data_IF_611688807338
#
_entry.id   IF_611688807338
#
_cell.length_a   1.000
_cell.length_b   1.000
_cell.length_c   1.000
_cell.angle_alpha   90.00
_cell.angle_beta   90.00
_cell.angle_gamma   90.00
#
_symmetry.space_group_name_H-M   'P 1'
#
loop_
_entity.id
_entity.type
_entity.pdbx_description
1 polymer ?
#
# COMPACT_ATOMS: atom_id res chain seq x y z
N UNK A 1 -16.65 -13.35 -6.69
CA UNK A 1 -18.00 -13.13 -5.96
C UNK A 1 -19.37 -13.69 -6.65
N UNK A 2 -20.24 -14.59 -6.48
CA UNK A 2 -21.17 -14.98 -6.63
C UNK A 2 -22.39 -14.20 -6.07
N UNK A 3 -23.29 -13.37 -6.97
CA UNK A 3 -24.05 -12.35 -6.54
C UNK A 3 -25.71 -12.70 -6.65
N UNK A 4 -26.05 -13.11 -5.50
CA UNK A 4 -27.89 -13.46 -5.36
C UNK A 4 -28.58 -12.03 -5.10
N UNK A 5 -29.60 -11.80 -5.84
CA UNK A 5 -30.56 -10.85 -5.43
C UNK A 5 -29.50 -9.44 -5.38
N UNK A 6 -28.14 -9.12 -6.17
CA UNK A 6 -27.40 -8.14 -5.97
C UNK A 6 -26.41 -8.24 -4.65
N UNK A 7 -26.31 -9.24 -3.79
CA UNK A 7 -25.51 -9.75 -2.51
C UNK A 7 -24.70 -10.56 -2.98
N UNK A 8 -23.56 -10.66 -2.29
CA UNK A 8 -22.58 -11.69 -2.21
C UNK A 8 -22.12 -11.41 -0.92
N UNK A 9 -21.79 -13.05 -0.39
CA UNK A 9 -20.85 -13.21 0.47
C UNK A 9 -19.27 -13.31 -0.15
N UNK A 10 -18.49 -13.06 0.79
CA UNK A 10 -16.67 -13.06 0.70
C UNK A 10 -16.32 -12.82 1.95
N UNK A 11 -15.12 -13.67 1.67
CA UNK A 11 -14.06 -13.66 2.89
C UNK A 11 -12.63 -13.12 2.86
N UNK A 12 -12.49 -12.26 4.04
CA UNK A 12 -10.69 -12.16 3.94
C UNK A 12 -9.76 -12.76 5.08
N UNK A 13 -8.61 -12.85 3.97
CA UNK A 13 -7.37 -14.11 4.88
C UNK A 13 -7.08 -13.23 5.64
N UNK A 14 -6.96 -13.54 6.88
CA UNK A 14 -5.76 -12.63 8.12
C UNK A 14 -4.64 -13.24 8.67
N UNK A 15 -3.96 -12.70 8.99
CA UNK A 15 -3.02 -14.26 9.85
C UNK A 15 -3.04 -15.77 10.43
N UNK A 16 -1.78 -16.67 9.95
CA UNK A 16 -2.02 -17.43 9.87
C UNK A 16 -1.99 -17.48 11.88
N UNK A 17 -2.90 -18.47 12.26
CA UNK A 17 -2.81 -19.06 13.70
C UNK A 17 -2.06 -20.62 14.11
N UNK A 18 -0.72 -19.80 14.30
CA UNK A 18 0.16 -20.88 14.50
C UNK A 18 0.46 -21.37 15.87
N UNK A 19 -1.02 -20.85 16.74
CA UNK A 19 -0.88 -21.32 18.19
C UNK A 19 -2.15 -23.02 17.99
N UNK A 20 -2.42 -23.50 16.64
CA UNK A 20 -3.11 -24.94 16.58
C UNK A 20 -2.08 -25.84 15.80
N UNK A 21 -2.03 -26.63 15.57
CA UNK A 21 -1.20 -27.91 15.42
C UNK A 21 -1.58 -28.21 14.44
N UNK A 22 -2.33 -27.44 13.33
CA UNK A 22 -2.37 -27.70 11.98
C UNK A 22 -2.63 -26.04 11.77
N UNK A 23 -1.93 -24.98 11.79
CA UNK A 23 -1.97 -23.55 11.32
C UNK A 23 -2.92 -23.41 10.22
N UNK A 24 -3.94 -23.00 10.46
CA UNK A 24 -4.88 -22.02 9.25
C UNK A 24 -4.71 -20.93 9.68
N UNK A 25 -4.78 -20.10 8.73
CA UNK A 25 -5.25 -18.63 8.73
C UNK A 25 -6.74 -17.77 9.65
N UNK A 26 -6.52 -16.99 10.33
CA UNK A 26 -7.58 -16.00 11.13
C UNK A 26 -8.33 -15.79 9.22
N UNK A 27 -10.02 -15.63 9.87
CA UNK A 27 -10.72 -15.06 8.23
C UNK A 27 -11.66 -14.10 8.89
N UNK A 28 -11.82 -12.81 8.09
CA UNK A 28 -13.17 -12.04 8.55
C UNK A 28 -14.03 -12.45 7.38
N UNK A 29 -15.26 -12.91 7.70
CA UNK A 29 -16.20 -12.69 6.57
C UNK A 29 -17.04 -11.37 6.35
N UNK A 30 -17.35 -11.16 5.02
CA UNK A 30 -18.08 -9.89 4.91
C UNK A 30 -19.23 -10.00 3.72
N UNK A 31 -20.13 -9.31 3.88
CA UNK A 31 -21.43 -9.41 2.72
C UNK A 31 -20.95 -7.79 1.94
N UNK A 32 -21.37 -8.08 0.49
CA UNK A 32 -21.02 -6.50 -0.49
C UNK A 32 -23.07 -6.93 -0.92
N UNK A 33 -23.26 -5.71 -0.94
CA UNK A 33 -24.25 -5.05 -1.42
C UNK A 33 -23.94 -4.13 -2.54
N UNK A 34 -24.65 -4.61 -3.92
CA UNK A 34 -24.42 -3.61 -5.05
C UNK A 34 -25.42 -3.46 -5.81
N UNK A 35 -25.37 -2.33 -6.04
CA UNK A 35 -26.13 -1.39 -6.96
C UNK A 35 -26.01 -0.42 -8.22
N UNK A 36 -26.18 -1.40 -9.19
CA UNK A 36 -26.00 -1.65 -10.57
C UNK A 36 -26.16 -0.14 -11.47
N UNK A 37 -27.20 0.68 -11.00
CA UNK A 37 -27.61 2.04 -11.09
C UNK A 37 -26.91 3.31 -10.78
N UNK A 38 -26.91 3.16 -9.11
CA UNK A 38 -25.90 3.60 -8.60
C UNK A 38 -24.01 4.03 -8.49
N UNK A 39 -23.97 2.95 -9.67
CA UNK A 39 -22.93 2.55 -9.59
C UNK A 39 -21.77 2.64 -8.53
N UNK A 40 -22.71 1.77 -7.43
CA UNK A 40 -22.13 1.87 -6.11
C UNK A 40 -22.03 0.40 -5.21
N UNK A 41 -21.38 0.32 -3.76
CA UNK A 41 -21.51 -1.07 -3.43
C UNK A 41 -21.29 -0.38 -1.74
N UNK A 42 -22.38 -1.32 -1.01
CA UNK A 42 -22.38 -1.56 0.37
C UNK A 42 -21.42 -2.73 0.84
N UNK A 43 -20.40 -2.59 1.31
CA UNK A 43 -19.69 -3.64 2.27
C UNK A 43 -20.18 -3.47 3.56
N UNK A 44 -20.29 -4.92 4.29
CA UNK A 44 -20.62 -4.78 5.48
C UNK A 44 -19.47 -6.13 6.06
N UNK A 45 -18.69 -5.53 7.32
CA UNK A 45 -17.48 -6.35 7.43
C UNK A 45 -17.05 -5.77 9.38
N UNK A 46 -17.72 -6.88 9.57
CA UNK A 46 -17.88 -6.65 11.41
C UNK A 46 -18.77 -6.21 11.83
N UNK A 47 -18.87 -4.97 12.65
CA UNK A 47 -19.71 -3.73 12.89
C UNK A 47 -19.64 -2.58 11.68
N UNK A 48 -19.13 -2.46 10.76
CA UNK A 48 -18.79 -1.37 9.86
C UNK A 48 -19.54 -1.78 8.35
N UNK A 49 -20.07 -0.48 8.52
CA UNK A 49 -20.88 -0.08 7.02
C UNK A 49 -19.96 0.59 6.02
N UNK A 50 -19.58 0.41 4.90
CA UNK A 50 -18.57 0.93 3.91
C UNK A 50 -19.46 1.39 2.78
N UNK A 51 -19.97 2.75 2.68
CA UNK A 51 -20.41 3.10 1.02
C UNK A 51 -19.24 3.57 0.06
N UNK A 52 -19.00 2.90 -1.23
CA UNK A 52 -17.94 2.90 -2.21
C UNK A 52 -18.59 3.24 -3.38
N UNK A 53 -18.62 4.38 -4.37
CA UNK A 53 -18.44 4.42 -5.45
C UNK A 53 -17.82 3.95 -6.27
N UNK A 54 -18.02 3.31 -7.85
CA UNK A 54 -16.97 3.14 -8.53
C UNK A 54 -15.59 3.84 -8.39
N UNK A 55 -14.45 3.49 -8.36
CA UNK A 55 -13.25 4.58 -8.65
C UNK A 55 -13.11 4.87 -7.36
N UNK A 56 -14.00 4.27 -5.99
CA UNK A 56 -13.61 5.06 -4.59
C UNK A 56 -12.76 3.86 -4.21
N UNK A 57 -12.03 4.87 -3.03
CA UNK A 57 -11.34 3.61 -1.87
C UNK A 57 -11.57 4.39 -0.75
N UNK A 58 -12.15 3.26 0.31
CA UNK A 58 -12.52 3.33 1.41
C UNK A 58 -11.27 4.07 2.35
N UNK A 59 -11.71 4.90 3.49
CA UNK A 59 -10.76 4.92 4.75
C UNK A 59 -10.37 4.07 5.17
N UNK A 60 -9.23 3.85 6.12
CA UNK A 60 -8.49 2.54 6.70
C UNK A 60 -9.70 2.27 7.65
N UNK A 61 -9.86 0.84 7.44
CA UNK A 61 -10.47 0.04 8.13
C UNK A 61 -10.00 -0.73 9.27
N UNK A 62 -10.28 -0.95 10.59
CA UNK A 62 -9.98 -1.73 11.41
C UNK A 62 -10.39 -3.21 11.77
N UNK A 63 -9.98 -4.08 11.54
CA UNK A 63 -10.60 -5.48 11.74
C UNK A 63 -10.03 -5.80 12.68
N UNK A 64 -10.67 -6.63 13.19
CA UNK A 64 -10.37 -7.18 14.17
C UNK A 64 -10.54 -9.37 13.89
N UNK A 65 -8.85 -9.87 13.81
CA UNK A 65 -8.66 -10.85 13.47
C UNK A 65 -8.62 -12.33 14.89
N UNK A 66 -9.95 -13.01 15.31
CA UNK A 66 -10.02 -13.95 15.89
C UNK A 66 -9.51 -15.12 16.09
N UNK A 67 -7.90 -15.27 16.95
CA UNK A 67 -7.51 -16.62 16.76
C UNK A 67 -8.07 -17.23 17.83
N UNK A 68 -8.40 -18.85 17.39
CA UNK A 68 -8.86 -19.34 18.35
C UNK A 68 -7.83 -20.28 18.74
N UNK A 69 -7.62 -20.27 20.44
CA UNK A 69 -6.72 -20.90 21.02
C UNK A 69 -7.06 -22.41 21.79
N UNK A 70 -6.37 -23.01 22.39
CA UNK A 70 -6.69 -24.19 23.14
C UNK A 70 -7.89 -24.31 24.38
N UNK A 71 -9.13 -25.04 24.35
CA UNK A 71 -10.17 -24.97 24.80
C UNK A 71 -10.24 -24.60 26.00
N UNK A 72 -8.72 -23.91 26.54
CA UNK A 72 -8.90 -23.27 28.19
C UNK A 72 -8.59 -22.31 28.41
N UNK A 73 -8.41 -21.70 26.73
CA UNK A 73 -7.54 -20.33 26.65
C UNK A 73 -8.58 -19.02 26.45
N UNK A 74 -8.81 -18.42 26.41
CA UNK A 74 -9.43 -17.31 25.52
C UNK A 74 -9.21 -17.22 24.46
N UNK A 75 -9.66 -17.43 23.43
CA UNK A 75 -9.01 -16.76 22.09
C UNK A 75 -8.58 -15.43 22.23
N UNK A 76 -7.51 -15.64 21.43
CA UNK A 76 -6.74 -14.22 20.95
C UNK A 76 -7.05 -13.63 19.95
N UNK A 77 -6.95 -11.94 20.03
CA UNK A 77 -7.49 -10.84 19.02
C UNK A 77 -6.38 -10.87 18.84
N UNK A 78 -6.04 -10.46 17.43
CA UNK A 78 -5.27 -9.33 16.75
C UNK A 78 -5.66 -8.19 15.94
N UNK A 79 -5.19 -7.30 16.31
CA UNK A 79 -5.87 -6.03 15.04
C UNK A 79 -5.35 -5.76 13.86
N UNK A 80 -5.94 -5.50 12.88
CA UNK A 80 -5.31 -5.28 11.90
C UNK A 80 -5.92 -4.20 10.33
N UNK A 81 -5.17 -3.85 9.95
CA UNK A 81 -6.20 -2.35 9.33
C UNK A 81 -5.98 -2.82 7.55
N UNK A 82 -7.29 -2.36 6.74
CA UNK A 82 -7.15 -2.44 5.28
C UNK A 82 -7.43 -1.41 4.73
N UNK A 83 -7.81 -1.15 3.21
CA UNK A 83 -8.65 -0.26 2.57
C UNK A 83 -9.33 -1.07 1.66
N UNK A 84 -10.34 -0.96 1.52
CA UNK A 84 -11.59 -1.86 0.10
C UNK A 84 -11.29 -0.39 -1.10
N UNK A 85 -11.57 -1.04 -2.35
CA UNK A 85 -11.51 -0.01 -3.67
C UNK A 85 -12.30 -0.77 -4.53
N UNK A 86 -13.27 0.07 -4.75
CA UNK A 86 -14.48 -0.78 -5.28
C UNK A 86 -13.73 -0.16 -6.98
N UNK A 87 -13.06 -1.16 -7.75
CA UNK A 87 -12.54 -1.21 -9.14
C UNK A 87 -14.17 -0.96 -9.88
N UNK A 88 -14.77 -1.91 -10.08
CA UNK A 88 -15.94 -2.08 -10.82
C UNK A 88 -17.14 -2.44 -10.52
N UNK A 89 -18.36 -2.47 -10.63
CA UNK A 89 -19.32 -2.51 -10.55
C UNK A 89 -20.19 -3.73 -11.19
N UNK A 90 -20.33 -3.13 -12.05
CA UNK A 90 -20.75 -3.87 -13.24
C UNK A 90 -20.63 -3.86 -14.55
N UNK A 91 -20.57 -4.63 -15.89
CA UNK A 91 -21.00 -6.13 -15.46
C UNK A 91 -19.95 -6.86 -14.63
N UNK A 92 -18.83 -6.49 -14.77
CA UNK A 92 -17.64 -7.61 -13.63
C UNK A 92 -17.52 -6.93 -12.35
N UNK A 93 -18.00 -7.46 -11.31
CA UNK A 93 -18.01 -7.22 -9.92
C UNK A 93 -16.42 -7.17 -9.78
N UNK A 94 -15.51 -5.98 -9.18
CA UNK A 94 -14.09 -6.03 -8.86
C UNK A 94 -13.96 -5.00 -8.02
N UNK A 95 -13.65 -5.74 -6.68
CA UNK A 95 -13.71 -5.04 -5.25
C UNK A 95 -11.70 -5.60 -4.96
N UNK A 96 -10.88 -4.27 -4.83
CA UNK A 96 -9.86 -4.74 -4.58
C UNK A 96 -10.20 -4.54 -2.38
N UNK A 97 -9.08 -5.54 -1.82
CA UNK A 97 -8.78 -5.07 -0.75
C UNK A 97 -7.38 -5.26 -0.76
N UNK A 98 -6.65 -4.24 0.30
CA UNK A 98 -5.22 -3.95 0.15
C UNK A 98 -4.45 -4.96 0.95
N UNK A 99 -3.27 -5.39 1.05
CA UNK A 99 -2.59 -5.87 2.20
C UNK A 99 -3.16 -5.73 3.39
N UNK A 100 -3.39 -6.73 3.99
CA UNK A 100 -3.66 -6.24 5.97
C UNK A 100 -2.21 -5.70 6.51
N UNK A 101 -2.11 -5.19 7.23
CA UNK A 101 -1.39 -3.79 7.91
C UNK A 101 -1.38 -4.07 9.08
N UNK A 102 -0.18 -4.12 9.61
CA UNK A 102 -0.70 -4.01 11.42
C UNK A 102 -1.44 -2.91 11.87
N UNK A 103 -2.15 -3.03 13.07
CA UNK A 103 -2.76 -1.99 13.30
C UNK A 103 -2.03 -0.89 14.05
N UNK A 104 -1.55 0.59 13.33
CA UNK A 104 -0.71 0.74 14.29
C UNK A 104 -0.82 1.93 15.80
N UNK A 105 -2.40 1.54 16.15
CA UNK A 105 -3.08 1.84 17.44
C UNK A 105 -2.82 1.12 18.60
N UNK A 106 -2.88 -0.40 17.94
CA UNK A 106 -2.83 -1.40 19.05
C UNK A 106 -1.98 -3.02 17.61
N UNK A 107 -0.73 -2.28 17.63
CA UNK A 107 -0.43 -3.35 16.45
C UNK A 107 0.35 -4.58 17.48
N UNK A 108 0.14 -5.41 16.92
CA UNK A 108 0.70 -7.15 17.38
C UNK A 108 1.77 -7.06 17.48
N UNK A 109 2.42 -6.54 15.69
CA UNK A 109 3.72 -6.38 15.42
C UNK A 109 4.35 -5.62 16.62
N UNK A 110 6.05 -5.53 16.62
CA UNK A 110 7.13 -4.47 17.10
C UNK A 110 7.40 -4.26 15.69
N UNK A 111 6.84 -2.77 15.25
CA UNK A 111 7.33 -2.12 14.22
C UNK A 111 8.33 -0.66 14.24
N UNK A 112 7.96 -0.66 15.92
CA UNK A 112 8.85 1.08 16.39
C UNK A 112 9.89 0.46 17.39
N UNK A 113 10.98 1.18 17.88
CA UNK A 113 11.39 0.87 19.20
C UNK A 113 11.56 2.82 19.59
N UNK A 114 11.40 3.16 20.64
CA UNK A 114 10.25 2.09 21.71
C UNK A 114 9.21 1.63 21.17
N UNK A 115 8.37 0.23 21.67
CA UNK A 115 7.42 -0.11 21.55
C UNK A 115 6.00 0.33 21.06
N UNK A 116 6.15 1.45 22.14
CA UNK A 116 5.11 2.91 22.35
C UNK A 116 4.73 3.90 21.09
N UNK A 117 5.94 4.21 20.59
CA UNK A 117 6.01 4.93 19.67
C UNK A 117 5.30 5.05 18.40
N UNK A 118 4.67 3.97 18.38
CA UNK A 118 3.52 4.08 17.02
C UNK A 118 2.77 4.25 17.47
N UNK A 119 2.00 4.30 18.77
CA UNK A 119 0.91 4.81 19.28
C UNK A 119 0.93 5.76 19.43
N UNK A 120 1.99 6.89 20.00
CA UNK A 120 1.69 8.48 19.61
C UNK A 120 2.03 8.90 18.33
N UNK A 121 2.34 7.95 17.19
CA UNK A 121 2.52 8.37 15.98
C UNK A 121 1.01 8.00 15.36
N UNK A 122 0.23 6.95 15.21
CA UNK A 122 -1.31 6.77 15.02
C UNK A 122 -2.16 7.63 16.13
N UNK A 123 -1.89 8.17 17.07
CA UNK A 123 -3.19 9.27 17.81
C UNK A 123 -2.94 10.36 17.43
N UNK A 124 -1.77 10.98 16.49
CA UNK A 124 -1.21 12.37 16.21
C UNK A 124 -1.76 12.06 14.22
N UNK A 125 -2.00 10.79 13.82
CA UNK A 125 -1.85 11.11 12.39
C UNK A 125 -2.69 10.00 11.82
N UNK A 126 -3.66 9.42 12.64
CA UNK A 126 -4.42 8.07 12.25
C UNK A 126 -3.80 7.21 11.78
N UNK A 127 -4.91 5.96 11.18
CA UNK A 127 -4.05 4.90 10.41
C UNK A 127 -3.45 4.89 9.48
N UNK A 128 -2.65 4.12 9.17
CA UNK A 128 -1.30 4.35 7.98
C UNK A 128 -0.71 2.75 7.44
N UNK A 129 -0.53 3.06 6.46
CA UNK A 129 0.23 1.70 6.44
C UNK A 129 1.54 1.22 6.95
N UNK A 130 1.61 0.49 7.60
CA UNK A 130 2.88 -0.32 8.01
C UNK A 130 3.21 -1.39 7.81
N UNK A 131 3.42 -1.89 6.14
CA UNK A 131 3.56 -2.84 5.32
C UNK A 131 5.21 -2.59 4.88
N UNK A 132 6.16 -3.30 4.55
CA UNK A 132 7.83 -3.18 4.52
C UNK A 132 7.57 -1.93 2.70
N UNK A 133 6.84 -3.09 1.90
CA UNK A 133 6.43 -2.17 0.70
C UNK A 133 5.14 -1.81 0.72
N UNK A 134 5.02 -0.30 0.07
CA UNK A 134 3.66 -0.25 0.78
C UNK A 134 2.60 0.42 -0.48
N UNK A 135 3.78 1.03 -1.74
CA UNK A 135 2.88 0.77 -3.10
C UNK A 135 2.96 -0.71 -3.67
N UNK A 136 1.58 -0.77 -4.00
CA UNK A 136 1.17 -1.96 -4.58
C UNK A 136 1.65 -2.63 -5.48
N UNK A 137 2.94 -2.20 -5.90
CA UNK A 137 3.66 -2.41 -7.46
C UNK A 137 3.61 -4.09 -8.06
N UNK A 138 3.13 -5.08 -7.17
CA UNK A 138 2.43 -6.26 -7.21
C UNK A 138 1.61 -6.53 -8.48
N UNK A 139 0.17 -5.28 -7.54
CA UNK A 139 -0.94 -5.40 -7.64
C UNK A 139 -0.57 -4.85 -9.65
N UNK A 140 -0.06 -3.71 -9.67
CA UNK A 140 0.04 -3.67 -11.09
C UNK A 140 0.88 -4.38 -12.08
N UNK A 141 1.70 -5.36 -11.51
CA UNK A 141 2.72 -6.19 -12.23
C UNK A 141 1.38 -7.45 -12.50
N UNK A 142 0.47 -7.76 -11.64
CA UNK A 142 0.04 -9.06 -11.79
C UNK A 142 -2.13 -8.56 -12.93
N UNK A 143 -1.59 -7.12 -12.80
CA UNK A 143 -3.21 -6.29 -13.89
C UNK A 143 -3.98 -6.34 -13.17
N UNK A 144 -4.15 -6.60 -11.39
CA UNK A 144 -5.23 -6.27 -10.53
C UNK A 144 -4.99 -4.48 -10.42
N UNK A 145 -4.07 -4.15 -11.28
CA UNK A 145 -4.30 -1.93 -10.86
C UNK A 145 -4.16 -2.25 -12.50
N UNK A 146 -4.76 -1.12 -13.11
CA UNK A 146 -4.61 -0.23 -13.83
C UNK A 146 -3.26 0.87 -14.08
N UNK A 147 -2.28 1.52 -14.44
CA UNK A 147 -1.28 2.39 -13.92
C UNK A 147 -1.97 3.23 -13.40
N UNK A 148 -3.46 3.72 -14.06
CA UNK A 148 -4.15 4.95 -12.61
C UNK A 148 -4.51 5.01 -11.95
N UNK A 149 -4.67 3.52 -11.32
CA UNK A 149 -5.43 3.56 -9.79
C UNK A 149 -3.47 2.94 -8.85
N UNK A 150 -2.73 2.10 -9.60
CA UNK A 150 -1.84 2.41 -8.94
C UNK A 150 -1.29 3.68 -8.78
N UNK A 151 -1.07 4.89 -9.65
CA UNK A 151 -0.97 6.16 -9.57
C UNK A 151 -1.50 6.80 -7.66
N UNK A 152 -2.64 6.29 -8.31
CA UNK A 152 -3.67 6.99 -6.84
C UNK A 152 -3.05 5.99 -5.30
N UNK A 153 -2.85 4.96 -5.44
CA UNK A 153 -2.68 4.25 -4.56
C UNK A 153 -1.06 5.06 -4.33
N UNK A 154 -0.32 4.89 -4.59
CA UNK A 154 0.85 5.23 -4.46
C UNK A 154 0.68 6.80 -4.42
N UNK A 155 0.27 8.09 -4.55
CA UNK A 155 0.17 8.93 -4.08
C UNK A 155 -0.19 9.16 -2.96
N UNK A 156 -1.51 8.25 -2.43
CA UNK A 156 -1.93 8.15 -0.60
C UNK A 156 -0.88 7.69 -0.09
N UNK A 157 0.24 6.95 -0.05
CA UNK A 157 1.44 6.48 0.14
C UNK A 157 2.61 7.54 0.67
N UNK A 158 3.00 8.28 -0.55
CA UNK A 158 3.65 9.50 -0.66
C UNK A 158 3.13 10.48 0.56
N UNK A 159 1.92 10.55 0.30
CA UNK A 159 0.90 11.43 1.63
C UNK A 159 1.13 11.20 2.88
N UNK A 160 0.90 9.86 3.18
CA UNK A 160 1.55 9.47 4.22
C UNK A 160 3.05 9.39 4.55
N UNK A 161 3.80 9.90 4.14
CA UNK A 161 5.06 10.02 3.84
C UNK A 161 5.38 10.80 4.16
N UNK A 162 4.71 12.33 3.87
CA UNK A 162 4.78 13.55 4.07
C UNK A 162 4.28 13.81 5.34
N UNK A 163 2.80 13.66 6.31
CA UNK A 163 2.78 13.13 7.30
C UNK A 163 3.60 13.04 8.08
N UNK A 164 4.37 11.47 8.29
CA UNK A 164 5.10 10.84 9.17
C UNK A 164 6.93 11.79 9.23
N UNK A 165 6.67 12.58 8.06
CA UNK A 165 8.26 13.17 7.91
C UNK A 165 7.82 14.85 8.88
N UNK A 166 6.80 15.43 8.76
CA UNK A 166 6.46 16.30 9.46
C UNK A 166 6.42 15.56 11.10
N UNK A 167 5.47 15.15 11.03
CA UNK A 167 5.95 14.42 12.80
C UNK A 167 7.45 14.10 13.51
N UNK A 168 8.02 13.79 12.37
CA UNK A 168 9.43 13.16 12.79
C UNK A 168 9.86 14.69 13.29
N UNK A 169 9.92 15.80 12.07
CA UNK A 169 10.49 17.07 12.31
C UNK A 169 10.15 17.58 13.27
N UNK A 170 8.74 17.82 13.70
CA UNK A 170 8.38 17.97 14.54
C UNK A 170 8.35 18.24 16.31
N UNK A 171 8.90 16.59 16.51
CA UNK A 171 8.96 15.77 17.55
C UNK A 171 10.97 15.02 17.77
N UNK A 172 11.57 15.76 17.02
CA UNK A 172 12.82 15.48 17.23
C UNK A 172 13.50 16.75 17.60
N UNK A 173 14.47 16.58 18.66
CA UNK A 173 15.37 17.51 19.97
C UNK A 173 16.67 17.11 19.38
N UNK A 174 17.46 16.48 19.10
CA UNK A 174 18.83 15.90 19.10
C UNK A 174 19.35 14.35 18.53
N UNK A 175 20.63 14.35 17.91
CA UNK A 175 21.31 13.28 17.73
C UNK A 175 20.87 13.25 15.82
N UNK A 176 20.35 12.05 15.21
CA UNK A 176 20.38 11.78 13.83
C UNK A 176 18.55 11.34 13.85
N UNK A 177 18.31 12.32 12.99
CA UNK A 177 17.08 12.18 12.28
C UNK A 177 17.04 11.18 10.50
N UNK A 178 16.82 9.97 10.67
CA UNK A 178 16.86 9.10 9.35
C UNK A 178 15.74 9.43 8.57
N UNK A 179 15.61 9.96 7.89
CA UNK A 179 14.20 9.80 7.14
C UNK A 179 14.14 9.06 5.76
N UNK A 180 13.30 8.20 5.20
CA UNK A 180 13.03 7.74 4.02
C UNK A 180 12.13 7.67 3.36
N UNK A 181 12.18 8.31 1.66
CA UNK A 181 11.08 8.43 1.01
C UNK A 181 10.92 7.10 -0.46
N UNK A 182 10.28 5.99 -0.09
CA UNK A 182 10.51 4.82 -1.22
C UNK A 182 9.84 5.07 -2.36
N UNK A 183 8.61 6.29 -2.49
CA UNK A 183 8.28 6.76 -3.58
C UNK A 183 8.74 6.83 -4.63
N UNK A 184 10.10 7.64 -4.49
CA UNK A 184 10.99 8.16 -5.62
C UNK A 184 11.91 6.53 -6.46
N UNK A 185 11.53 5.72 -5.36
CA UNK A 185 12.21 4.52 -6.23
C UNK A 185 11.06 3.65 -6.52
N UNK A 186 9.77 3.08 -6.19
CA UNK A 186 8.89 2.27 -6.67
C UNK A 186 8.00 2.70 -7.47
N UNK A 187 7.64 4.70 -7.65
CA UNK A 187 7.13 5.06 -8.66
C UNK A 187 8.23 4.90 -9.95
N UNK A 188 8.89 4.68 -9.82
CA UNK A 188 10.18 5.06 -10.97
C UNK A 188 10.15 3.49 -11.18
N UNK A 189 9.88 2.72 -10.45
CA UNK A 189 10.43 1.21 -10.97
C UNK A 189 9.07 1.23 -12.35
N UNK A 190 7.76 1.31 -11.79
CA UNK A 190 6.38 1.30 -12.96
C UNK A 190 6.82 2.20 -13.70
N UNK A 191 7.31 3.23 -13.67
CA UNK A 191 6.93 4.42 -14.39
C UNK A 191 7.97 5.19 -15.24
N UNK A 192 9.36 4.76 -14.92
CA UNK A 192 10.25 5.30 -15.88
C UNK A 192 10.67 4.78 -17.35
N UNK A 193 10.38 6.23 -17.83
CA UNK A 193 10.35 6.65 -19.35
C UNK A 193 11.21 7.19 -20.15
N UNK A 194 12.74 7.67 -19.47
CA UNK A 194 13.36 8.99 -19.72
C UNK A 194 13.85 8.66 -21.78
N UNK A 195 12.65 8.53 -22.66
CA UNK A 195 13.26 8.13 -24.23
C UNK A 195 12.06 8.79 -25.02
N UNK A 196 12.38 9.27 -26.18
CA UNK A 196 11.24 9.32 -27.25
C UNK A 196 11.40 7.68 -27.91
N UNK A 197 12.17 6.60 -27.34
CA UNK A 197 11.93 4.65 -27.84
C UNK A 197 10.21 4.95 -27.47
N UNK A 198 9.82 3.99 -28.39
CA UNK A 198 8.36 3.00 -28.49
C UNK A 198 8.25 2.44 -27.10
N UNK A 199 7.68 2.51 -26.24
CA UNK A 199 8.08 1.60 -24.89
C UNK A 199 6.97 0.56 -25.05
N UNK A 200 8.16 -0.42 -24.31
CA UNK A 200 7.42 -1.99 -24.57
C UNK A 200 6.43 -2.80 -24.69
N UNK A 201 5.02 -1.61 -23.78
CA UNK A 201 4.00 -1.82 -23.28
C UNK A 201 2.80 -1.07 -22.97
N UNK A 202 3.42 0.05 -23.12
CA UNK A 202 2.57 1.61 -22.96
C UNK A 202 2.64 2.20 -24.45
N UNK A 203 1.19 2.32 -24.81
CA UNK A 203 1.07 3.96 -25.81
C UNK A 203 2.45 4.91 -25.42
N UNK A 204 2.73 5.93 -26.76
CA UNK A 204 3.50 6.97 -26.65
C UNK A 204 3.30 8.38 -25.29
N UNK A 205 2.02 8.27 -25.38
CA UNK A 205 1.32 9.07 -24.85
C UNK A 205 1.19 8.92 -23.05
N UNK A 206 0.77 7.27 -23.06
CA UNK A 206 1.14 7.08 -21.55
C UNK A 206 2.51 7.26 -21.24
N UNK A 207 3.31 6.62 -21.95
CA UNK A 207 4.72 6.34 -21.42
C UNK A 207 4.76 7.90 -21.10
N UNK A 208 5.04 8.82 -21.71
CA UNK A 208 5.43 10.46 -21.30
C UNK A 208 4.40 10.50 -20.26
N UNK A 209 2.93 10.99 -19.89
CA UNK A 209 2.17 10.77 -18.87
C UNK A 209 2.61 10.29 -17.78
N UNK A 210 2.97 9.42 -17.67
CA UNK A 210 3.14 8.27 -16.58
C UNK A 210 4.91 8.86 -16.05
N UNK A 211 5.99 9.07 -17.15
CA UNK A 211 7.24 9.75 -16.91
C UNK A 211 7.40 10.82 -16.22
N UNK A 212 6.20 12.05 -16.70
CA UNK A 212 5.89 12.93 -16.26
C UNK A 212 5.37 13.29 -14.68
N UNK A 213 4.89 11.60 -14.37
CA UNK A 213 4.66 12.07 -12.79
C UNK A 213 6.00 11.65 -11.91
N UNK A 214 7.14 10.99 -12.31
CA UNK A 214 7.87 10.92 -12.15
C UNK A 214 8.50 12.05 -11.41
N UNK A 215 8.39 13.11 -12.89
CA UNK A 215 9.60 14.56 -12.59
C UNK A 215 8.28 15.30 -11.45
N UNK A 216 7.28 15.22 -11.36
CA UNK A 216 6.70 16.22 -10.55
C UNK A 216 6.67 15.61 -9.50
N UNK A 217 7.19 14.25 -8.93
CA UNK A 217 7.47 13.63 -7.79
C UNK A 217 8.95 14.14 -7.20
N UNK A 218 9.83 14.36 -8.01
CA UNK A 218 10.73 15.05 -7.86
C UNK A 218 11.16 16.50 -7.42
N UNK A 219 10.06 17.07 -8.29
CA UNK A 219 9.45 18.69 -8.27
C UNK A 219 9.33 18.99 -6.12
N UNK A 220 8.41 17.60 -5.90
CA UNK A 220 7.94 17.79 -5.08
C UNK A 220 9.12 17.54 -3.54
N UNK A 221 9.53 16.76 -4.20
CA UNK A 221 10.93 16.10 -3.24
C UNK A 221 11.40 17.63 -3.12
N UNK A 222 12.14 18.36 -4.01
CA UNK A 222 12.61 19.39 -3.89
C UNK A 222 12.28 20.46 -3.12
N UNK A 223 10.66 20.86 -3.60
CA UNK A 223 10.30 21.57 -2.33
C UNK A 223 10.17 21.01 -0.58
N UNK A 224 9.90 19.95 -0.52
CA UNK A 224 10.73 19.64 0.52
C UNK A 224 11.74 19.78 1.26
N UNK A 225 12.97 19.25 0.80
CA UNK A 225 14.20 19.91 0.68
C UNK A 225 14.29 21.38 1.01
N UNK A 226 13.75 22.32 0.17
CA UNK A 226 13.81 23.96 0.01
C UNK A 226 13.12 24.41 1.58
N UNK A 227 11.82 23.65 2.16
CA UNK A 227 11.11 23.52 3.76
C UNK A 227 12.02 23.29 4.92
N UNK A 228 12.18 21.92 4.62
CA UNK A 228 14.13 21.50 5.73
C UNK A 228 15.32 22.72 5.71
N UNK A 229 15.56 22.66 4.60
CA UNK A 229 16.87 23.72 4.73
C UNK A 229 16.71 25.44 5.12
N UNK A 230 15.42 25.69 4.71
CA UNK A 230 14.84 26.82 5.34
C UNK A 230 14.47 26.79 6.90
N UNK A 231 14.27 26.05 7.46
CA UNK A 231 13.85 25.59 8.63
C UNK A 231 14.74 25.44 10.09
N UNK A 232 16.00 24.75 8.94
CA UNK A 232 17.04 23.63 10.07
C UNK A 232 18.55 24.23 9.35
N UNK A 233 18.66 24.86 8.10
CA UNK A 233 20.04 24.68 7.28
C UNK A 233 20.89 25.24 8.20
N UNK A 234 20.59 26.42 9.30
CA UNK A 234 21.46 26.68 10.37
C UNK A 234 21.63 25.88 11.33
N UNK A 235 21.03 25.36 11.44
CA UNK A 235 20.97 24.40 12.86
C UNK A 235 21.47 23.22 13.09
N UNK A 236 21.32 22.43 11.54
CA UNK A 236 21.22 20.89 11.32
C UNK A 236 22.24 20.27 9.94
N UNK A 237 23.51 19.60 10.77
CA UNK A 237 24.37 19.08 8.85
C UNK A 237 22.92 18.75 8.12
N UNK A 238 22.90 18.49 7.01
CA UNK A 238 21.59 17.99 6.48
C UNK A 238 22.35 17.49 5.09
N UNK A 239 21.84 16.47 5.15
CA UNK A 239 22.33 14.71 4.46
C UNK A 239 21.28 14.39 3.03
N UNK A 240 21.38 14.30 2.22
CA UNK A 240 20.48 14.02 1.00
C UNK A 240 21.27 12.89 0.53
N UNK A 241 21.09 11.67 -0.08
CA UNK A 241 21.74 10.90 -0.40
C UNK A 241 20.83 10.11 -1.31
N UNK A 242 20.81 8.93 -2.23
CA UNK A 242 20.43 7.89 -2.93
C UNK A 242 21.36 6.97 -2.73
N UNK A 243 20.12 5.52 -2.49
CA UNK A 243 21.29 4.66 -2.77
C UNK A 243 21.35 3.57 -4.25
N UNK A 244 20.99 4.29 -5.63
CA UNK A 244 20.87 3.96 -6.59
C UNK A 244 20.35 5.16 -7.58
N UNK A 245 20.19 5.09 -8.49
CA UNK A 245 19.79 5.41 -10.18
C UNK A 245 18.78 4.96 -10.88
N UNK A 246 18.14 5.61 -12.03
CA UNK A 246 17.58 4.95 -12.92
C UNK A 246 17.77 4.83 -14.42
N UNK A 247 17.14 3.87 -14.91
CA UNK A 247 17.40 3.30 -16.40
C UNK A 247 16.09 2.98 -16.95
N UNK A 248 16.08 3.02 -18.53
CA UNK A 248 15.04 2.60 -19.03
C UNK A 248 15.07 0.68 -19.14
N UNK A 249 13.84 0.09 -19.05
CA UNK A 249 13.51 -1.13 -18.80
C UNK A 249 13.20 -1.51 -19.74
N UNK A 250 13.60 -2.31 -20.77
CA UNK A 250 12.86 -2.68 -22.49
C UNK A 250 13.14 -3.81 -22.24
N UNK A 251 13.92 -4.55 -21.47
CA UNK A 251 14.36 -6.21 -21.92
C UNK A 251 14.45 -7.01 -20.73
N UNK A 252 13.92 -8.28 -20.50
CA UNK A 252 14.23 -9.16 -19.91
C UNK A 252 15.07 -10.57 -20.26
N UNK A 253 15.40 -11.37 -19.67
CA UNK A 253 16.61 -12.41 -19.95
C UNK A 253 15.39 -13.75 -19.26
N UNK A 254 14.96 -14.36 -19.17
CA UNK A 254 14.58 -15.55 -19.02
C UNK A 254 15.79 -16.79 -18.89
N UNK A 255 16.61 -16.90 -17.91
CA UNK A 255 18.02 -17.79 -17.70
C UNK A 255 17.03 -19.02 -17.47
N UNK A 256 15.90 -19.52 -16.91
CA UNK A 256 15.80 -20.23 -16.96
C UNK A 256 15.21 -21.46 -17.90
N UNK A 257 14.92 -20.32 -19.01
CA UNK A 257 14.24 -20.94 -20.24
C UNK A 257 15.14 -21.18 -20.56
N UNK A 258 16.22 -20.64 -20.86
CA UNK A 258 17.84 -20.96 -21.97
C UNK A 258 18.42 -21.95 -21.15
N UNK A 259 18.91 -22.36 -19.57
CA UNK A 259 19.41 -23.18 -19.25
C UNK A 259 19.18 -24.38 -19.57
N UNK A 260 17.49 -25.00 -19.35
CA UNK A 260 16.66 -25.85 -20.05
C UNK A 260 16.67 -25.89 -21.10
N UNK A 261 16.56 -25.19 -22.02
CA UNK A 261 17.12 -24.91 -23.88
C UNK A 261 18.28 -25.76 -24.24
N UNK A 262 19.13 -25.37 -23.15
CA UNK A 262 20.81 -25.54 -23.22
C UNK A 262 21.27 -26.88 -22.94
N UNK A 263 20.33 -27.41 -22.31
CA UNK A 263 20.32 -28.95 -21.37
C UNK A 263 21.06 -28.68 -19.66
N UNK A 264 21.29 -27.92 -19.39
CA UNK A 264 21.63 -27.05 -17.77
C UNK A 264 20.83 -27.30 -17.01
N UNK A 265 19.43 -27.69 -17.30
CA UNK A 265 18.34 -28.07 -16.51
C UNK A 265 18.03 -29.34 -16.65
#
# INVERSE_FOLDING_TARGET
LFFEDETAGARLVGPLNTFLIKPQPATVDFVVHRDKQAQAAVIEIQEQRIVLKQGQWSDWIKLDFELTMPSVIPNKHISGICRFYLQEVAPNFRLYASPLNSDPSDSYLRITEPPEFIKDISSRLGLFYTTGFQEDHKSLSNKVFTDAEYAVQADYVLQERFRLLEYALENYDDGLLFFYFSSTDLQAHMFWWDSDEKHPTRSAADAKKYFNKIHKLYEKMDSVMGDILKRYGDKATIIVMSDHGFANFKRQFNVNSWLRENGYL
#
